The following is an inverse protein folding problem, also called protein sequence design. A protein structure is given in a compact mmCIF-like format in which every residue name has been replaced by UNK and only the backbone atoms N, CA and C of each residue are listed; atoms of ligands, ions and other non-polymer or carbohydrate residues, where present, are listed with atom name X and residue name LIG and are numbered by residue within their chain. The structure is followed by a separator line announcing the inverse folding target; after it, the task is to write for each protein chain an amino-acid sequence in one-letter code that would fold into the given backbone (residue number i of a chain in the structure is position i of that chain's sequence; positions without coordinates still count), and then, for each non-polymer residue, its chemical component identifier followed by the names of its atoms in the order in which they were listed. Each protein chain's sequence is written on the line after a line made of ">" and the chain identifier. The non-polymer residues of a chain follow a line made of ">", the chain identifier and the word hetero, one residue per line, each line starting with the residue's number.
data_IF_004954094822
#
_entry.id   IF_004954094822
#
_cell.length_a   1.000
_cell.length_b   1.000
_cell.length_c   1.000
_cell.angle_alpha   90.00
_cell.angle_beta   90.00
_cell.angle_gamma   90.00
#
_symmetry.space_group_name_H-M   'P 1'
#
loop_
_entity.id
_entity.type
_entity.pdbx_description
1 polymer ?
#
# COMPACT_ATOMS: atom_id res chain seq x y z
N UNK A 1 -2.79 4.12 11.66
CA UNK A 1 -3.31 5.18 11.14
C UNK A 1 -4.32 6.18 12.04
N UNK A 2 -5.00 7.32 12.03
CA UNK A 2 -5.34 8.12 13.00
C UNK A 2 -6.60 7.82 12.85
N UNK A 3 -7.71 7.82 13.94
CA UNK A 3 -9.07 8.02 13.62
C UNK A 3 -9.69 9.78 14.43
N UNK A 4 -11.31 9.81 14.37
CA UNK A 4 -11.56 10.72 15.00
C UNK A 4 -12.67 10.72 15.89
N UNK A 5 -13.30 11.10 16.97
CA UNK A 5 -13.79 11.16 18.18
C UNK A 5 -14.56 12.34 18.07
N UNK A 6 -15.83 12.16 18.19
CA UNK A 6 -16.78 13.10 18.87
C UNK A 6 -16.64 13.48 19.76
N UNK A 7 -16.44 15.17 20.59
CA UNK A 7 -16.25 15.11 21.82
C UNK A 7 -17.83 15.80 22.67
N UNK A 8 -17.71 15.15 23.97
CA UNK A 8 -18.76 15.62 24.30
C UNK A 8 -19.54 17.02 24.36
N UNK A 9 -20.56 17.22 23.86
CA UNK A 9 -20.98 18.62 23.96
C UNK A 9 -20.80 19.88 23.58
N UNK A 10 -19.65 19.28 22.29
CA UNK A 10 -19.30 20.67 21.20
C UNK A 10 -19.32 19.83 20.27
N UNK A 11 -19.44 20.63 19.00
CA UNK A 11 -19.15 20.14 17.46
C UNK A 11 -17.72 19.59 17.40
N UNK A 12 -17.15 19.72 18.43
CA UNK A 12 -15.50 19.39 17.77
C UNK A 12 -14.87 17.98 17.73
N UNK A 13 -14.06 17.74 16.82
CA UNK A 13 -13.16 16.19 16.94
C UNK A 13 -11.73 16.61 17.36
N UNK A 14 -11.51 15.31 17.81
CA UNK A 14 -10.38 14.37 18.36
C UNK A 14 -9.74 13.94 17.56
N UNK A 15 -8.43 14.12 17.29
CA UNK A 15 -7.79 12.97 16.44
C UNK A 15 -7.11 11.99 17.13
N UNK A 16 -7.05 10.44 17.06
CA UNK A 16 -6.95 9.52 18.13
C UNK A 16 -5.43 8.71 17.03
N UNK A 17 -4.48 8.34 17.52
CA UNK A 17 -3.09 8.00 16.78
C UNK A 17 -3.57 6.05 17.66
N UNK A 18 -3.61 5.80 16.41
CA UNK A 18 -4.25 3.89 16.92
C UNK A 18 -3.21 3.06 15.84
N UNK A 19 -2.92 1.93 16.37
CA UNK A 19 -1.93 0.93 15.36
C UNK A 19 -3.09 0.17 14.48
N UNK A 20 -2.97 -0.13 13.05
CA UNK A 20 -3.58 -0.53 11.80
C UNK A 20 -4.15 -1.98 12.27
N UNK A 21 -3.02 -2.91 13.17
CA UNK A 21 -3.87 -4.07 13.75
C UNK A 21 -4.47 -4.71 15.02
N UNK A 22 -4.85 -3.00 15.69
CA UNK A 22 -5.00 -2.84 16.87
C UNK A 22 -6.38 -1.75 16.97
N UNK A 23 -6.83 -1.12 16.04
CA UNK A 23 -8.26 -0.31 15.80
C UNK A 23 -9.11 -0.75 16.14
N UNK A 24 -9.87 -0.43 16.96
CA UNK A 24 -11.21 -0.42 17.78
C UNK A 24 -12.26 -0.43 16.27
N UNK A 25 -13.53 -0.69 16.60
CA UNK A 25 -14.25 -0.12 15.62
C UNK A 25 -14.75 0.72 15.48
N UNK A 26 -14.85 1.14 13.91
CA UNK A 26 -15.30 2.42 13.74
C UNK A 26 -15.76 2.26 12.39
N UNK A 27 -16.43 4.03 11.91
CA UNK A 27 -17.12 4.24 11.00
C UNK A 27 -16.16 4.79 9.82
N UNK A 28 -16.27 4.35 8.08
CA UNK A 28 -15.55 5.19 7.68
C UNK A 28 -16.40 6.54 6.77
N UNK A 29 -15.89 7.47 5.97
CA UNK A 29 -16.58 8.53 5.12
C UNK A 29 -16.12 7.64 3.54
N UNK A 30 -17.22 7.79 3.06
CA UNK A 30 -16.85 7.77 1.45
C UNK A 30 -17.06 8.64 1.05
N UNK A 31 -17.07 9.56 0.26
CA UNK A 31 -17.68 11.06 0.05
C UNK A 31 -16.83 11.87 -1.70
N UNK A 32 -17.22 12.74 -2.13
CA UNK A 32 -16.40 13.43 -3.57
C UNK A 32 -16.11 14.42 -3.02
N UNK A 33 -14.75 14.98 -2.95
CA UNK A 33 -13.79 16.09 -2.56
C UNK A 33 -14.65 17.08 -3.61
N UNK A 34 -14.53 18.50 -2.82
CA UNK A 34 -15.04 19.78 -3.08
C UNK A 34 -13.74 20.72 -3.43
N UNK A 35 -13.48 21.10 -4.26
CA UNK A 35 -11.98 21.88 -4.43
C UNK A 35 -11.99 22.69 -3.67
N UNK A 36 -10.72 23.06 -2.58
CA UNK A 36 -10.70 23.91 -1.44
C UNK A 36 -11.88 23.59 -0.62
N UNK A 37 -12.83 22.79 -0.50
CA UNK A 37 -13.72 23.01 0.73
C UNK A 37 -13.70 21.74 1.71
N UNK A 38 -12.63 20.96 1.49
CA UNK A 38 -12.41 19.59 2.28
C UNK A 38 -11.83 20.39 3.41
N UNK A 39 -11.76 20.01 4.57
CA UNK A 39 -10.92 20.15 5.94
C UNK A 39 -10.02 19.25 5.92
N UNK A 40 -8.48 20.34 5.76
CA UNK A 40 -7.45 19.26 6.31
C UNK A 40 -6.95 18.91 6.95
N UNK A 41 -5.96 17.68 7.41
CA UNK A 41 -5.47 17.39 9.02
C UNK A 41 -4.82 18.71 9.81
N UNK A 42 -3.90 19.52 9.06
CA UNK A 42 -3.31 21.00 9.75
C UNK A 42 -4.65 21.60 10.16
N UNK A 43 -5.59 22.14 9.00
CA UNK A 43 -6.80 22.62 9.44
C UNK A 43 -7.52 22.48 10.91
N UNK A 44 -7.41 20.81 11.04
CA UNK A 44 -8.28 19.85 12.17
C UNK A 44 -7.84 20.20 13.28
N UNK A 45 -6.51 20.14 13.25
CA UNK A 45 -5.75 20.40 14.18
C UNK A 45 -5.71 21.65 14.99
N UNK A 46 -5.58 22.71 14.11
CA UNK A 46 -5.61 23.93 14.34
C UNK A 46 -6.81 24.88 14.57
N UNK A 47 -8.18 23.81 14.61
CA UNK A 47 -9.78 24.28 15.00
C UNK A 47 -9.86 25.32 14.03
N UNK A 48 -9.45 25.32 12.39
CA UNK A 48 -9.98 25.86 11.46
C UNK A 48 -10.35 25.35 10.13
N UNK A 49 -11.22 26.16 9.43
CA UNK A 49 -11.86 25.35 8.24
C UNK A 49 -13.76 25.08 8.92
N UNK A 50 -13.68 25.23 9.92
CA UNK A 50 -15.34 25.05 10.19
C UNK A 50 -16.33 25.50 9.35
N UNK A 51 -16.20 26.40 8.59
CA UNK A 51 -17.33 27.07 7.60
C UNK A 51 -17.04 26.28 6.10
N UNK A 52 -16.13 25.33 6.27
CA UNK A 52 -15.84 24.86 4.78
C UNK A 52 -17.31 23.44 4.93
N UNK A 53 -17.65 23.48 3.75
CA UNK A 53 -18.59 22.40 3.06
C UNK A 53 -18.31 21.23 3.75
N UNK A 54 -17.09 20.30 3.77
CA UNK A 54 -16.65 19.57 3.75
C UNK A 54 -16.50 19.13 5.76
N UNK A 55 -16.28 20.05 6.32
CA UNK A 55 -16.59 20.15 7.90
C UNK A 55 -17.91 19.19 8.30
N UNK A 56 -19.08 19.81 7.70
CA UNK A 56 -20.51 19.22 7.70
C UNK A 56 -20.46 17.41 7.06
N UNK A 57 -19.51 17.07 6.06
CA UNK A 57 -19.60 15.71 5.79
C UNK A 57 -18.80 15.09 7.17
N UNK A 58 -18.09 15.62 7.99
CA UNK A 58 -17.04 15.04 9.04
C UNK A 58 -18.44 15.17 10.12
N UNK A 59 -19.05 16.16 10.27
CA UNK A 59 -19.90 16.14 11.38
C UNK A 59 -20.73 15.16 11.12
N UNK A 60 -21.54 15.09 10.01
CA UNK A 60 -22.51 13.94 9.57
C UNK A 60 -21.72 12.29 9.96
N UNK A 61 -20.93 11.99 9.18
CA UNK A 61 -19.82 11.06 9.16
C UNK A 61 -20.12 10.53 11.27
N UNK A 62 -19.49 11.44 12.05
CA UNK A 62 -19.38 11.16 13.53
C UNK A 62 -21.34 11.58 13.59
N UNK A 63 -21.91 11.94 13.98
CA UNK A 63 -23.38 11.68 14.02
C UNK A 63 -23.80 10.62 13.83
N UNK A 64 -23.59 9.98 12.68
CA UNK A 64 -24.25 8.64 11.67
C UNK A 64 -23.49 7.59 12.76
N UNK A 65 -21.91 7.65 12.64
CA UNK A 65 -21.52 6.75 13.40
C UNK A 65 -21.94 6.26 15.32
N UNK A 66 -22.29 7.58 15.70
CA UNK A 66 -22.45 7.67 17.11
C UNK A 66 -24.06 6.94 17.11
N UNK A 67 -24.89 7.46 16.24
CA UNK A 67 -26.10 6.70 16.11
C UNK A 67 -26.39 5.30 15.76
N UNK A 68 -24.90 4.93 15.64
CA UNK A 68 -24.79 2.92 15.18
C UNK A 68 -24.03 2.81 15.98
N UNK A 69 -23.36 3.58 17.12
CA UNK A 69 -23.10 2.99 18.19
C UNK A 69 -21.50 3.13 17.99
N UNK A 70 -21.07 3.56 17.37
CA UNK A 70 -19.48 3.52 16.83
C UNK A 70 -18.99 5.12 17.54
N UNK A 71 -17.90 4.57 18.79
CA UNK A 71 -17.07 5.92 19.21
C UNK A 71 -16.54 6.31 17.91
N UNK A 72 -15.55 6.09 17.04
CA UNK A 72 -14.61 6.21 16.11
C UNK A 72 -15.26 6.03 14.71
N UNK A 73 -14.84 7.14 14.21
CA UNK A 73 -14.75 7.28 12.67
C UNK A 73 -13.46 7.64 11.71
N UNK A 74 -13.54 7.74 10.63
CA UNK A 74 -11.99 8.09 9.91
C UNK A 74 -12.72 8.78 8.35
N UNK A 75 -11.90 9.76 8.27
CA UNK A 75 -12.44 10.95 6.82
C UNK A 75 -10.73 11.10 6.57
N UNK A 76 -10.49 10.75 5.40
CA UNK A 76 -9.29 10.73 4.71
C UNK A 76 -8.75 12.20 4.63
N UNK A 77 -9.63 13.14 4.40
CA UNK A 77 -9.12 14.10 4.66
C UNK A 77 -7.94 15.00 5.23
N UNK A 78 -8.82 14.53 6.46
CA UNK A 78 -7.98 15.13 8.00
C UNK A 78 -7.37 13.86 8.75
N UNK A 79 -7.70 12.68 8.03
CA UNK A 79 -6.96 11.54 9.23
C UNK A 79 -5.56 11.05 8.63
N UNK A 80 -5.14 11.63 7.66
CA UNK A 80 -4.15 11.60 6.57
C UNK A 80 -3.43 13.10 6.56
N UNK A 81 -1.80 13.35 7.04
CA UNK A 81 -1.15 14.44 6.77
C UNK A 81 -0.86 14.35 5.50
N UNK A 82 -1.94 14.65 4.40
CA UNK A 82 -0.89 14.49 3.01
C UNK A 82 -0.06 15.36 2.84
N UNK A 83 0.60 16.46 3.28
CA UNK A 83 2.04 17.00 3.34
C UNK A 83 3.23 15.94 3.52
N UNK A 84 3.32 15.21 4.18
CA UNK A 84 4.16 13.95 4.63
C UNK A 84 3.81 12.82 3.74
N UNK A 85 4.86 13.07 2.52
CA UNK A 85 4.93 11.91 1.45
C UNK A 85 4.86 10.64 2.07
N UNK A 86 5.66 10.08 3.25
CA UNK A 86 6.07 8.97 3.74
C UNK A 86 4.51 8.59 4.19
N UNK A 87 3.64 9.39 4.82
CA UNK A 87 2.21 8.82 5.55
C UNK A 87 1.51 8.84 4.51
N UNK A 88 1.37 9.58 3.10
CA UNK A 88 0.88 9.82 2.36
C UNK A 88 1.51 8.33 1.33
N UNK A 89 1.61 7.73 1.34
CA UNK A 89 2.70 6.84 1.07
C UNK A 89 1.92 5.88 1.63
N UNK A 90 2.01 5.56 2.50
CA UNK A 90 1.93 4.65 3.63
C UNK A 90 0.30 4.31 3.98
N UNK A 91 -0.57 5.62 4.02
CA UNK A 91 -1.89 5.59 3.76
C UNK A 91 -2.60 5.21 2.37
N UNK A 92 -2.02 5.42 0.74
CA UNK A 92 -2.56 4.82 -0.21
C UNK A 92 -2.25 3.79 -0.26
N UNK A 93 -1.33 2.72 0.30
CA UNK A 93 -1.16 1.60 0.07
C UNK A 93 -1.85 0.71 1.44
N UNK A 94 -2.24 1.18 2.70
CA UNK A 94 -3.08 0.68 3.30
C UNK A 94 -4.86 1.29 3.18
N UNK A 95 -4.86 2.07 2.16
CA UNK A 95 -6.48 2.41 2.30
C UNK A 95 -7.56 1.56 2.19
N UNK A 96 -7.08 0.17 1.07
CA UNK A 96 -7.92 -0.94 0.91
C UNK A 96 -8.09 -1.15 2.36
N UNK A 97 -7.51 -1.48 3.19
CA UNK A 97 -7.21 -2.53 4.20
C UNK A 97 -8.40 -1.58 5.11
N UNK A 98 -8.16 -0.35 5.37
CA UNK A 98 -8.93 0.32 6.51
C UNK A 98 -10.14 0.33 6.31
N UNK A 99 -10.66 0.34 4.87
CA UNK A 99 -12.45 0.29 3.96
C UNK A 99 -12.28 -1.40 4.50
N UNK A 100 -11.72 -2.02 4.48
CA UNK A 100 -11.95 -3.30 4.75
C UNK A 100 -12.08 -3.57 5.88
N UNK A 101 -11.68 -3.22 7.06
CA UNK A 101 -11.61 -3.38 8.95
C UNK A 101 -12.76 -2.65 9.18
N UNK A 102 -13.66 -1.30 8.34
CA UNK A 102 -14.37 -0.54 8.98
C UNK A 102 -15.57 -1.27 9.18
N UNK A 103 -16.54 -0.92 10.50
CA UNK A 103 -17.48 -1.64 10.64
C UNK A 103 -18.72 -1.23 9.79
N UNK A 104 -18.80 0.18 9.13
CA UNK A 104 -19.72 0.69 8.57
C UNK A 104 -18.86 1.37 7.50
N UNK A 105 -19.12 1.64 6.22
CA UNK A 105 -18.78 2.47 5.31
C UNK A 105 -19.68 3.53 5.44
N UNK A 106 -20.20 4.78 5.36
CA UNK A 106 -21.25 5.97 4.75
C UNK A 106 -20.61 6.83 4.00
N UNK A 107 -21.09 6.21 2.43
CA UNK A 107 -21.29 6.93 1.09
C UNK A 107 -22.64 8.13 1.28
N UNK A 108 -21.62 9.63 1.28
CA UNK A 108 -22.07 10.64 1.28
C UNK A 108 -22.00 11.19 0.29
N UNK A 109 -23.83 11.42 -0.29
CA UNK A 109 -23.61 11.64 -1.81
C UNK A 109 -24.05 13.46 -1.62
N UNK A 110 -23.37 14.28 -2.33
CA UNK A 110 -23.25 15.49 -2.38
C UNK A 110 -24.46 16.40 -3.29
N UNK A 111 -24.57 15.15 -3.94
CA UNK A 111 -24.88 15.68 -5.75
C UNK A 111 -26.47 15.12 -5.74
N UNK A 112 -27.29 14.15 -4.44
CA UNK A 112 -27.86 13.53 -4.75
C UNK A 112 -28.91 13.95 -3.32
N UNK A 113 -29.82 15.11 -3.60
CA UNK A 113 -31.35 15.51 -2.89
C UNK A 113 -32.66 14.45 -2.45
N UNK A 114 -33.14 14.56 -1.00
CA UNK A 114 -34.27 13.95 -0.81
C UNK A 114 -35.05 15.28 -0.01
N UNK A 115 -36.30 15.50 -1.18
CA UNK A 115 -37.46 16.65 -0.33
C UNK A 115 -37.41 16.02 1.15
N UNK A 116 -37.78 17.06 2.17
CA UNK A 116 -38.31 17.14 3.24
C UNK A 116 -39.17 16.41 3.43
N UNK A 117 -39.93 16.44 3.02
CA UNK A 117 -41.18 15.81 3.53
C UNK A 117 -41.11 13.94 2.96
N UNK A 118 -40.32 13.61 2.57
CA UNK A 118 -39.75 12.34 2.59
C UNK A 118 -39.26 11.55 3.68
N UNK A 119 -40.25 11.46 4.51
CA UNK A 119 -39.76 10.69 5.69
C UNK A 119 -38.89 9.10 5.97
N UNK A 120 -39.20 8.35 4.88
CA UNK A 120 -38.60 7.10 4.36
C UNK A 120 -37.83 6.98 2.77
N UNK A 121 -36.78 7.24 2.83
CA UNK A 121 -36.38 7.67 1.26
C UNK A 121 -36.05 6.26 0.85
N UNK A 122 -35.67 5.54 1.31
CA UNK A 122 -35.67 3.78 0.98
C UNK A 122 -36.80 3.54 0.78
N UNK A 123 -37.81 3.53 1.18
CA UNK A 123 -39.54 3.31 0.67
C UNK A 123 -39.76 3.80 -0.65
N UNK A 124 -39.44 5.22 -0.82
CA UNK A 124 -40.30 5.87 -1.99
C UNK A 124 -39.09 6.30 -3.19
N UNK A 125 -38.36 5.53 -3.60
CA UNK A 125 -36.90 5.59 -4.57
C UNK A 125 -37.16 6.79 -5.58
N UNK A 126 -38.26 7.08 -6.25
CA UNK A 126 -38.63 7.08 -7.11
C UNK A 126 -37.81 9.02 -7.16
N UNK A 127 -38.18 9.99 -6.22
CA UNK A 127 -37.63 11.01 -5.99
C UNK A 127 -36.00 11.19 -5.96
N UNK A 128 -34.95 10.22 -6.05
CA UNK A 128 -33.84 9.98 -5.95
C UNK A 128 -32.94 9.10 -6.24
N UNK A 129 -33.82 8.62 -7.45
CA UNK A 129 -32.85 7.21 -7.87
C UNK A 129 -32.33 7.95 -9.26
N UNK A 130 -33.07 8.68 -10.38
CA UNK A 130 -32.29 9.67 -11.00
C UNK A 130 -31.38 10.19 -10.76
N UNK A 131 -31.32 10.96 -9.56
CA UNK A 131 -29.86 11.81 -8.75
C UNK A 131 -28.90 10.65 -8.99
N UNK A 132 -29.24 9.74 -7.88
CA UNK A 132 -28.34 8.71 -7.35
C UNK A 132 -27.43 8.05 -9.18
N UNK A 133 -28.44 7.74 -9.74
CA UNK A 133 -27.64 6.87 -11.24
C UNK A 133 -26.52 7.88 -11.82
N UNK A 134 -26.60 9.63 -11.88
CA UNK A 134 -26.11 9.90 -12.45
C UNK A 134 -24.79 10.75 -11.20
N UNK A 135 -24.76 10.23 -9.80
CA UNK A 135 -23.74 10.93 -8.85
C UNK A 135 -22.29 10.60 -9.51
N UNK A 136 -21.71 12.24 -9.00
CA UNK A 136 -20.46 11.75 -9.24
C UNK A 136 -19.63 10.95 -8.63
N UNK A 137 -19.89 10.50 -7.48
CA UNK A 137 -19.61 9.16 -6.94
C UNK A 137 -19.23 7.73 -7.04
N UNK A 138 -19.94 7.94 -8.27
CA UNK A 138 -19.81 6.74 -9.29
C UNK A 138 -18.62 6.46 -10.17
N UNK A 139 -17.98 7.73 -10.63
CA UNK A 139 -16.87 8.17 -11.86
C UNK A 139 -15.89 8.98 -11.39
N UNK A 140 -15.70 8.73 -9.40
CA UNK A 140 -14.28 9.14 -9.44
C UNK A 140 -13.72 7.84 -8.80
N UNK A 141 -12.21 7.65 -9.11
CA UNK A 141 -11.73 6.83 -8.77
C UNK A 141 -11.59 5.76 -7.97
N UNK A 142 -10.97 7.13 -6.84
CA UNK A 142 -10.87 6.30 -5.35
C UNK A 142 -11.92 5.32 -4.29
N UNK A 143 -13.58 5.65 -4.87
CA UNK A 143 -14.67 5.59 -4.71
C UNK A 143 -14.94 3.81 -4.97
N UNK A 144 -13.72 3.52 -5.92
CA UNK A 144 -13.88 2.21 -6.24
C UNK A 144 -13.50 1.03 -4.95
N UNK A 145 -12.31 1.14 -4.49
CA UNK A 145 -12.04 0.79 -3.60
C UNK A 145 -13.19 0.86 -2.39
N UNK A 146 -13.78 2.17 -1.82
CA UNK A 146 -14.51 2.37 -1.16
C UNK A 146 -15.64 1.52 -0.88
N UNK A 147 -16.40 1.44 -2.00
CA UNK A 147 -17.30 0.75 -2.44
C UNK A 147 -17.11 -0.63 -2.29
N UNK A 148 -15.96 -1.63 -2.91
CA UNK A 148 -15.61 -3.01 -2.87
C UNK A 148 -15.01 -3.00 -1.90
N UNK A 149 -14.08 -2.98 -0.70
CA UNK A 149 -13.58 -3.55 -0.13
C UNK A 149 -14.24 -3.27 1.72
N UNK A 150 -15.48 -2.36 1.85
CA UNK A 150 -15.99 -3.00 3.06
C UNK A 150 -16.83 -4.19 3.11
N UNK A 151 -16.98 -4.59 4.12
CA UNK A 151 -18.38 -5.44 4.24
C UNK A 151 -19.62 -4.80 4.65
N UNK A 152 -19.45 -3.63 4.73
CA UNK A 152 -21.46 -2.46 5.29
C UNK A 152 -21.29 -1.41 4.36
N UNK A 153 -21.62 -1.33 3.43
CA UNK A 153 -21.48 0.03 2.55
C UNK A 153 -23.10 0.56 2.88
N UNK A 154 -23.34 2.10 3.21
CA UNK A 154 -24.59 2.39 3.43
C UNK A 154 -24.45 3.93 2.70
N UNK A 155 -25.60 4.11 1.64
CA UNK A 155 -25.60 5.84 1.14
C UNK A 155 -26.49 6.41 1.65
N UNK A 156 -26.03 7.61 1.84
CA UNK A 156 -27.48 8.84 2.02
C UNK A 156 -26.98 10.11 1.15
N UNK A 157 -27.97 10.64 1.23
CA UNK A 157 -28.17 12.16 0.64
C UNK A 157 -27.56 12.99 0.92
N UNK A 158 -27.39 14.14 0.40
CA UNK A 158 -26.68 15.61 1.20
C UNK A 158 -27.72 16.19 2.34
N UNK A 159 -28.90 15.47 2.48
CA UNK A 159 -29.51 15.51 3.56
C UNK A 159 -29.45 14.90 4.85
N UNK A 160 -28.97 13.90 4.67
CA UNK A 160 -28.81 12.98 5.55
C UNK A 160 -29.64 11.93 5.49
N UNK A 161 -30.33 11.77 4.93
CA UNK A 161 -31.25 10.80 4.29
C UNK A 161 -30.83 9.26 3.84
N UNK A 162 -31.20 8.16 4.38
CA UNK A 162 -30.52 6.93 4.25
C UNK A 162 -31.26 6.53 2.86
N UNK A 163 -30.62 6.32 1.62
CA UNK A 163 -31.44 6.17 0.45
C UNK A 163 -31.19 4.77 0.29
N UNK A 164 -30.17 3.45 1.30
CA UNK A 164 -30.40 2.44 0.70
C UNK A 164 -28.64 1.91 0.99
N UNK A 165 -28.48 0.50 0.99
CA UNK A 165 -27.25 -0.04 1.48
C UNK A 165 -26.83 -0.64 -0.25
N UNK A 166 -25.19 -1.16 0.20
CA UNK A 166 -24.88 -1.73 -1.54
C UNK A 166 -25.44 -3.34 -1.92
N UNK A 167 -26.22 -3.49 -0.83
CA UNK A 167 -26.89 -4.89 -0.89
C UNK A 167 -28.35 -4.89 -1.91
N UNK A 168 -28.79 -3.26 -0.95
CA UNK A 168 -30.59 -3.19 -1.53
C UNK A 168 -30.07 -2.47 -2.83
N UNK A 169 -29.41 -1.74 -3.12
CA UNK A 169 -29.01 -0.50 -4.16
C UNK A 169 -28.01 -1.95 -5.60
N UNK A 170 -27.74 -3.29 -5.26
CA UNK A 170 -26.85 -4.04 -6.28
C UNK A 170 -27.13 -4.09 -7.41
N UNK A 171 -28.21 -4.01 -7.77
CA UNK A 171 -28.61 -3.50 -9.46
C UNK A 171 -28.40 -2.57 -9.85
N UNK A 172 -28.67 -1.64 -9.21
CA UNK A 172 -28.30 -0.06 -9.82
C UNK A 172 -27.20 0.48 -9.54
N UNK A 173 -26.44 -0.34 -8.70
CA UNK A 173 -24.98 -0.13 -8.92
C UNK A 173 -24.57 -1.10 -9.90
N UNK A 174 -24.41 -2.22 -9.68
CA UNK A 174 -24.00 -3.23 -11.07
C UNK A 174 -24.57 -2.07 -12.90
N UNK A 175 -25.67 -1.92 -12.94
CA UNK A 175 -25.91 -1.26 -13.96
C UNK A 175 -25.53 -0.04 -14.03
N UNK A 176 -25.26 0.96 -13.05
CA UNK A 176 -23.88 2.40 -13.23
C UNK A 176 -22.68 1.50 -13.66
N UNK A 177 -21.90 0.70 -13.12
CA UNK A 177 -20.79 0.47 -12.70
C UNK A 177 -19.87 -0.47 -13.46
N UNK A 178 -20.93 -1.73 -13.74
CA UNK A 178 -20.95 -2.74 -14.69
C UNK A 178 -20.00 -4.09 -13.47
N UNK A 179 -19.81 -3.89 -12.40
CA UNK A 179 -19.25 -4.58 -11.34
C UNK A 179 -20.12 -5.85 -11.61
N UNK A 180 -19.93 -6.90 -11.60
CA UNK A 180 -20.89 -7.90 -11.03
C UNK A 180 -21.38 -8.21 -9.60
N UNK A 181 -22.70 -8.32 -9.69
CA UNK A 181 -23.74 -8.41 -8.37
C UNK A 181 -23.06 -9.86 -7.23
N UNK A 182 -21.95 -10.65 -7.59
CA UNK A 182 -21.22 -11.14 -7.12
C UNK A 182 -19.71 -10.68 -6.50
N UNK A 183 -19.38 -9.32 -6.88
CA UNK A 183 -18.51 -8.93 -6.44
C UNK A 183 -19.02 -7.44 -5.42
N UNK A 184 -20.02 -7.00 -5.63
CA UNK A 184 -20.93 -6.23 -4.50
C UNK A 184 -21.81 -6.90 -3.47
N UNK A 185 -21.98 -8.48 -3.87
CA UNK A 185 -21.84 -9.17 -2.45
C UNK A 185 -21.53 -9.91 -1.60
N UNK A 186 -19.43 -8.98 -1.78
CA UNK A 186 -18.22 -9.82 -0.95
C UNK A 186 -18.00 -11.05 -1.83
N UNK A 187 -17.82 -11.69 -2.74
CA UNK A 187 -17.06 -12.59 -3.69
C UNK A 187 -15.82 -12.13 -3.84
N UNK A 188 -15.14 -13.16 -3.19
CA UNK A 188 -13.22 -12.54 -3.03
C UNK A 188 -13.06 -12.13 -5.01
N UNK A 189 -12.26 -10.88 -4.47
CA UNK A 189 -11.58 -10.41 -5.90
C UNK A 189 -10.93 -11.11 -6.60
N UNK A 190 -10.07 -12.06 -6.24
CA UNK A 190 -9.06 -12.68 -6.80
C UNK A 190 -9.93 -14.23 -7.89
N UNK A 191 -11.29 -14.27 -7.67
CA UNK A 191 -11.98 -15.27 -8.50
C UNK A 191 -12.30 -14.05 -9.65
N UNK A 192 -12.02 -12.74 -9.72
CA UNK A 192 -12.81 -12.06 -11.22
C UNK A 192 -11.16 -11.98 -12.12
N UNK A 193 -11.18 -12.32 -13.12
CA UNK A 193 -10.07 -11.98 -14.14
C UNK A 193 -9.10 -10.52 -13.85
N UNK A 194 -8.02 -10.48 -14.18
CA UNK A 194 -7.59 -9.58 -14.12
C UNK A 194 -7.88 -8.18 -15.14
N UNK A 195 -8.76 -8.38 -16.42
CA UNK A 195 -9.14 -7.83 -17.23
C UNK A 195 -10.42 -7.37 -16.43
N UNK A 196 -11.32 -7.96 -16.24
CA UNK A 196 -12.34 -8.20 -15.18
C UNK A 196 -12.04 -6.66 -14.54
N UNK A 197 -11.60 -6.87 -13.62
CA UNK A 197 -11.09 -5.84 -12.05
C UNK A 197 -10.75 -4.60 -12.57
N UNK A 198 -9.46 -4.65 -13.74
CA UNK A 198 -9.38 -3.70 -14.29
C UNK A 198 -9.94 -2.51 -14.88
N UNK A 199 -11.26 -3.55 -15.39
CA UNK A 199 -12.42 -2.85 -16.44
C UNK A 199 -13.09 -1.89 -15.24
N UNK A 200 -13.54 -2.43 -13.95
CA UNK A 200 -13.96 -1.55 -13.06
C UNK A 200 -13.87 -0.51 -12.97
N UNK A 201 -12.64 0.34 -13.24
CA UNK A 201 -11.93 1.95 -13.10
C UNK A 201 -12.04 2.50 -14.36
N UNK A 202 -11.98 1.71 -15.54
CA UNK A 202 -12.15 2.31 -16.58
C UNK A 202 -13.24 3.88 -17.29
N UNK A 203 -14.35 3.50 -16.87
CA UNK A 203 -15.62 4.96 -16.41
C UNK A 203 -14.95 6.10 -15.19
N UNK A 204 -14.19 5.81 -14.61
CA UNK A 204 -13.70 6.28 -13.38
C UNK A 204 -12.77 7.53 -14.07
N UNK A 205 -12.10 8.31 -12.93
CA UNK A 205 -12.11 9.98 -12.89
C UNK A 205 -11.11 10.14 -11.83
N UNK A 206 -9.64 10.31 -11.95
CA UNK A 206 -9.02 10.94 -10.32
C UNK A 206 -8.57 12.49 -11.40
N UNK A 207 -8.23 13.25 -9.82
CA UNK A 207 -7.66 14.48 -10.27
C UNK A 207 -5.94 14.54 -10.58
N UNK A 208 -5.45 13.52 -9.78
CA UNK A 208 -4.22 13.05 -10.69
C UNK A 208 -3.62 12.23 -11.29
N UNK A 209 -3.20 12.00 -12.27
CA UNK A 209 -3.42 10.98 -13.26
C UNK A 209 -3.27 9.14 -12.80
N UNK A 210 -1.90 9.59 -11.80
CA UNK A 210 -1.59 8.36 -11.55
C UNK A 210 -2.23 7.52 -10.66
N UNK A 211 -3.00 8.72 -9.72
CA UNK A 211 -4.39 8.02 -8.73
C UNK A 211 -5.11 7.06 -10.03
N UNK A 212 -5.34 7.27 -11.24
CA UNK A 212 -6.19 6.10 -11.87
C UNK A 212 -5.53 4.35 -11.59
N UNK A 213 -4.11 5.00 -11.19
CA UNK A 213 -3.37 3.08 -11.23
C UNK A 213 -3.48 2.76 -9.64
N UNK A 214 -3.15 3.81 -8.74
CA UNK A 214 -2.85 3.69 -7.18
C UNK A 214 -4.22 3.66 -6.56
N UNK A 215 -5.41 3.71 -7.31
CA UNK A 215 -6.88 3.63 -6.90
C UNK A 215 -7.04 1.88 -7.36
N UNK A 216 -6.31 1.00 -7.50
CA UNK A 216 -6.36 -0.19 -8.06
C UNK A 216 -6.05 -1.05 -7.24
N UNK A 217 -4.56 -0.36 -6.27
CA UNK A 217 -3.81 -0.95 -5.67
C UNK A 217 -4.53 -2.55 -4.80
N UNK A 218 -5.27 -1.63 -3.81
CA UNK A 218 -5.87 -2.77 -3.37
C UNK A 218 -7.06 -3.78 -3.71
N UNK A 219 -7.44 -3.69 -5.18
CA UNK A 219 -8.31 -4.51 -5.78
C UNK A 219 -7.40 -5.66 -5.88
N UNK A 220 -6.02 -5.53 -6.35
CA UNK A 220 -5.08 -6.42 -6.48
C UNK A 220 -4.53 -6.89 -5.58
N UNK A 221 -4.48 -6.12 -4.42
CA UNK A 221 -3.84 -6.64 -3.36
C UNK A 221 -2.08 -6.44 -3.56
N UNK A 222 -1.53 -5.50 -4.39
CA UNK A 222 -0.35 -5.07 -4.76
C UNK A 222 -0.01 -3.84 -4.30
N UNK A 223 1.43 -3.40 -3.87
CA UNK A 223 1.83 -2.60 -3.26
C UNK A 223 2.86 -1.66 -4.60
N UNK A 224 2.85 -0.25 -4.42
CA UNK A 224 3.75 0.21 -5.01
C UNK A 224 4.05 1.25 -4.37
N UNK A 225 5.41 1.54 -4.43
CA UNK A 225 6.04 3.22 -4.37
C UNK A 225 5.17 4.14 -5.36
N UNK A 226 4.64 5.50 -4.45
CA UNK A 226 4.19 6.61 -5.51
C UNK A 226 4.78 7.37 -6.01
N UNK A 227 5.31 7.18 -7.26
CA UNK A 227 5.63 8.49 -8.11
C UNK A 227 5.12 9.35 -9.06
N UNK A 228 4.26 9.94 -7.96
CA UNK A 228 3.74 11.56 -8.59
C UNK A 228 4.46 12.10 -9.57
N UNK A 229 3.91 12.13 -11.05
CA UNK A 229 4.75 12.86 -11.92
C UNK A 229 5.33 12.01 -13.02
N UNK A 230 4.86 10.46 -12.65
CA UNK A 230 5.91 9.35 -13.43
C UNK A 230 4.32 9.25 -15.26
N UNK A 231 3.51 9.51 -14.45
CA UNK A 231 2.43 9.32 -15.50
C UNK A 231 1.73 8.75 -15.42
N UNK A 232 0.40 8.25 -15.95
CA UNK A 232 -0.74 6.90 -15.67
C UNK A 232 -0.16 5.84 -16.35
N UNK A 233 0.56 6.19 -17.66
CA UNK A 233 1.07 4.76 -18.64
C UNK A 233 2.14 4.32 -17.86
N UNK A 234 2.93 5.03 -17.58
CA UNK A 234 4.02 4.48 -16.24
C UNK A 234 3.38 3.50 -15.20
N UNK A 235 2.45 4.44 -14.44
CA UNK A 235 1.77 3.92 -13.12
C UNK A 235 1.31 2.54 -13.57
N UNK A 236 0.44 2.42 -14.73
CA UNK A 236 -0.12 1.20 -15.17
C UNK A 236 0.98 0.31 -16.02
N UNK A 237 1.90 0.36 -16.06
CA UNK A 237 2.95 -0.57 -16.14
C UNK A 237 3.27 -1.70 -15.42
N UNK A 238 3.72 -0.85 -13.94
CA UNK A 238 4.23 -1.11 -12.81
C UNK A 238 3.63 -1.69 -11.89
N UNK A 239 2.39 -1.29 -12.53
CA UNK A 239 0.90 -2.39 -11.40
C UNK A 239 0.98 -3.45 -12.68
N UNK A 240 0.84 -3.53 -13.63
CA UNK A 240 0.85 -4.78 -14.45
C UNK A 240 2.01 -5.95 -14.41
N UNK A 241 3.51 -5.15 -14.23
CA UNK A 241 4.23 -6.07 -13.71
C UNK A 241 4.27 -6.83 -12.35
N UNK A 242 3.60 -5.52 -11.28
CA UNK A 242 3.86 -5.74 -9.45
C UNK A 242 2.47 -6.92 -9.78
N UNK A 243 1.29 -7.27 -10.41
CA UNK A 243 0.17 -8.07 -10.39
C UNK A 243 0.70 -9.32 -11.27
N UNK A 244 1.76 -9.16 -12.26
CA UNK A 244 2.30 -10.45 -12.79
C UNK A 244 3.29 -11.23 -11.85
N UNK A 245 3.88 -10.35 -11.50
CA UNK A 245 5.38 -10.68 -10.12
C UNK A 245 4.10 -11.56 -8.91
N UNK A 246 3.05 -10.83 -8.51
CA UNK A 246 2.09 -12.15 -7.27
C UNK A 246 1.25 -12.96 -7.96
N UNK A 247 1.08 -12.90 -9.36
CA UNK A 247 0.10 -14.28 -9.80
C UNK A 247 1.60 -15.29 -9.82
N UNK A 248 2.85 -14.81 -10.45
CA UNK A 248 4.00 -15.95 -10.36
C UNK A 248 4.15 -16.87 -8.99
N UNK A 249 4.43 -15.48 -7.49
CA UNK A 249 4.41 -16.23 -6.82
C UNK A 249 3.16 -16.72 -5.79
N UNK A 250 2.40 -16.87 -6.26
CA UNK A 250 0.76 -17.50 -5.84
C UNK A 250 1.05 -18.85 -6.41
N UNK A 251 1.52 -18.75 -7.61
CA UNK A 251 1.39 -20.15 -8.44
C UNK A 251 2.14 -21.33 -7.68
N UNK A 252 3.66 -20.32 -7.50
CA UNK A 252 5.17 -21.19 -6.97
C UNK A 252 4.45 -21.56 -5.76
N UNK A 253 3.88 -21.58 -5.11
CA UNK A 253 3.72 -21.47 -3.57
C UNK A 253 2.13 -22.90 -3.59
N UNK A 254 1.30 -22.50 -4.92
CA UNK A 254 0.44 -23.61 -4.98
C UNK A 254 1.30 -25.01 -5.31
N UNK A 255 2.04 -24.89 -6.44
CA UNK A 255 3.45 -26.27 -6.64
C UNK A 255 3.82 -26.57 -5.62
N UNK A 256 4.40 -26.08 -4.59
CA UNK A 256 4.96 -26.21 -3.51
C UNK A 256 4.26 -26.98 -2.34
N UNK A 257 2.59 -26.85 -2.66
CA UNK A 257 1.87 -27.17 -1.50
C UNK A 257 1.63 -28.34 -2.15
N UNK A 258 1.14 -28.54 -3.66
CA UNK A 258 0.82 -30.04 -4.31
C UNK A 258 2.03 -31.13 -4.53
N UNK A 259 2.88 -30.91 -4.43
CA UNK A 259 4.09 -32.07 -4.50
C UNK A 259 3.53 -32.73 -3.58
N UNK A 260 3.55 -34.25 -3.33
CA UNK A 260 3.41 -35.30 -2.83
C UNK A 260 4.52 -35.62 -2.21
N UNK A 261 4.60 -35.72 -0.93
CA UNK A 261 5.96 -35.75 0.03
C UNK A 261 6.66 -36.96 -0.68
N UNK A 262 6.11 -38.16 -1.05
CA UNK A 262 6.21 -39.39 -1.46
C UNK A 262 7.59 -39.17 -2.93
N UNK A 263 7.56 -38.77 -3.60
CA UNK A 263 8.14 -38.72 -4.86
C UNK A 263 9.73 -38.12 -4.82
N UNK A 264 10.11 -38.00 -3.46
CA UNK A 264 11.67 -37.11 -3.68
C UNK A 264 12.22 -38.52 -3.13
N UNK A 265 11.75 -39.59 -2.28
CA UNK A 265 12.39 -40.56 -1.82
C UNK A 265 12.78 -41.44 -2.53
N UNK A 266 12.75 -42.01 -3.91
CA UNK A 266 13.00 -43.25 -4.83
C UNK A 266 14.22 -43.56 -6.18
N UNK A 267 15.10 -42.17 -5.39
CA UNK A 267 16.32 -41.82 -6.45
C UNK A 267 17.71 -42.00 -5.67
N UNK A 268 17.69 -42.81 -4.75
CA UNK A 268 18.79 -42.89 -3.61
C UNK A 268 18.78 -44.39 -2.97
N UNK A 269 18.70 -45.83 -3.59
CA UNK A 269 18.90 -46.59 -2.63
C UNK A 269 19.71 -47.67 -3.64
N UNK A 270 20.89 -47.14 -3.33
CA UNK A 270 22.29 -48.57 -3.25
C UNK A 270 22.65 -48.22 -2.16
N UNK A 271 23.11 -48.62 -1.11
CA UNK A 271 24.13 -48.79 -0.63
C UNK A 271 24.64 -47.74 0.70
N UNK A 272 23.71 -47.89 2.28
CA UNK A 272 24.60 -47.37 3.34
C UNK A 272 24.11 -48.48 4.50
N UNK A 273 24.86 -49.02 5.29
CA UNK A 273 24.63 -50.14 6.48
C UNK A 273 24.35 -48.84 7.43
N UNK A 274 23.56 -49.46 8.31
CA UNK A 274 22.90 -48.85 9.90
C UNK A 274 24.28 -48.66 10.69
N UNK A 275 23.79 -46.99 11.27
CA UNK A 275 23.94 -47.00 12.93
C UNK A 275 23.57 -45.87 13.13
N UNK A 276 23.20 -45.41 14.98
CA UNK A 276 22.35 -44.69 15.04
C UNK A 276 21.46 -43.02 14.73
N UNK A 277 20.83 -42.91 14.78
CA UNK A 277 20.23 -41.76 14.21
C UNK A 277 20.41 -41.03 15.63
N UNK A 278 21.01 -39.70 16.25
CA UNK A 278 21.28 -39.00 16.69
C UNK A 278 20.00 -37.95 16.45
N UNK A 279 19.31 -37.57 16.95
CA UNK A 279 18.33 -36.28 17.00
C UNK A 279 19.39 -34.94 16.46
N UNK A 280 18.96 -34.89 15.33
CA UNK A 280 20.28 -32.90 15.18
C UNK A 280 18.86 -32.17 14.99
N UNK A 281 19.08 -30.57 15.58
CA UNK A 281 18.14 -29.70 15.71
C UNK A 281 18.35 -28.66 14.01
N UNK A 282 17.64 -28.24 13.77
CA UNK A 282 17.10 -26.59 13.03
C UNK A 282 18.06 -26.30 12.25
N UNK A 283 17.49 -25.62 10.93
CA UNK A 283 17.77 -24.87 10.01
C UNK A 283 18.75 -24.08 9.90
N UNK A 284 19.38 -23.84 10.96
CA UNK A 284 21.29 -22.90 10.23
C UNK A 284 22.02 -23.26 9.83
N UNK A 285 22.08 -24.46 9.16
CA UNK A 285 23.31 -24.95 8.57
C UNK A 285 23.02 -25.00 7.03
N UNK A 286 22.14 -24.61 6.01
CA UNK A 286 21.92 -24.59 4.49
C UNK A 286 22.28 -23.42 3.88
N UNK A 287 22.56 -22.05 4.81
CA UNK A 287 22.67 -20.76 3.98
C UNK A 287 24.44 -20.89 4.00
N UNK A 288 25.11 -21.14 5.21
CA UNK A 288 26.88 -21.49 4.32
C UNK A 288 26.91 -22.32 3.81
N UNK A 289 26.23 -23.48 3.52
CA UNK A 289 26.84 -24.36 2.42
C UNK A 289 26.78 -23.97 1.37
N UNK A 290 24.97 -23.05 0.90
CA UNK A 290 24.64 -22.14 -0.29
C UNK A 290 25.69 -21.17 -0.30
N UNK A 291 26.56 -20.35 0.39
CA UNK A 291 27.21 -19.21 0.46
C UNK A 291 28.64 -20.08 -0.18
N UNK A 292 29.22 -20.98 0.77
CA UNK A 292 30.26 -21.96 0.11
C UNK A 292 30.49 -22.40 -1.09
N UNK A 293 29.43 -23.09 -1.68
CA UNK A 293 29.30 -23.42 -3.39
C UNK A 293 29.24 -22.66 -4.15
N UNK A 294 28.69 -21.58 -3.63
CA UNK A 294 28.67 -19.80 -4.46
C UNK A 294 29.91 -19.69 -4.55
N UNK A 295 30.94 -19.59 -3.65
CA UNK A 295 32.06 -19.08 -3.57
C UNK A 295 33.02 -20.22 -4.15
N UNK A 296 32.56 -21.17 -4.27
CA UNK A 296 33.65 -22.77 -5.00
C UNK A 296 33.46 -22.18 -6.78
N UNK A 297 32.42 -21.75 -6.96
CA UNK A 297 32.36 -21.43 -8.39
C UNK A 297 33.04 -20.20 -9.07
N UNK A 298 33.56 -19.25 -8.13
CA UNK A 298 34.11 -17.54 -8.71
C UNK A 298 35.50 -18.24 -8.30
N UNK A 299 36.03 -17.56 -9.98
CA UNK A 299 37.57 -17.71 -10.14
C UNK A 299 38.58 -17.66 -8.92
N UNK A 300 38.41 -16.04 -7.90
CA UNK A 300 38.41 -15.27 -7.01
C UNK A 300 38.31 -15.96 -5.85
N UNK A 301 39.36 -15.86 -5.03
CA UNK A 301 39.03 -16.39 -3.07
C UNK A 301 38.60 -15.00 -2.51
N UNK A 302 37.34 -15.21 -2.38
CA UNK A 302 36.57 -14.18 -1.63
C UNK A 302 36.50 -14.49 -0.20
N UNK A 303 36.63 -13.49 1.04
CA UNK A 303 36.93 -14.25 2.59
C UNK A 303 35.16 -13.00 2.58
N UNK A 304 34.22 -13.80 2.27
CA UNK A 304 32.82 -13.42 2.52
C UNK A 304 32.76 -13.69 4.20
N UNK A 305 33.22 -14.62 4.67
CA UNK A 305 33.48 -15.23 5.91
C UNK A 305 33.29 -13.84 6.68
N UNK A 306 34.34 -13.15 6.32
CA UNK A 306 35.51 -11.79 7.24
C UNK A 306 35.00 -10.46 6.77
N UNK A 307 34.65 -10.31 5.44
CA UNK A 307 34.94 -9.13 4.43
C UNK A 307 33.33 -8.90 4.21
N UNK A 308 32.31 -8.03 4.13
CA UNK A 308 31.43 -7.09 3.89
C UNK A 308 31.95 -7.25 2.31
N UNK A 309 32.50 -6.49 1.79
CA UNK A 309 33.24 -6.44 0.44
C UNK A 309 33.27 -7.54 0.01
N UNK A 310 33.44 -8.17 -0.17
CA UNK A 310 33.75 -10.00 -0.56
C UNK A 310 32.65 -10.88 -0.53
N UNK A 311 31.60 -10.44 0.62
CA UNK A 311 30.16 -11.26 0.67
C UNK A 311 29.28 -10.43 -0.07
N UNK A 312 29.53 -9.13 -0.23
CA UNK A 312 28.70 -8.23 -1.68
C UNK A 312 29.53 -8.90 -2.80
N UNK A 313 30.58 -8.95 -2.99
CA UNK A 313 30.89 -9.20 -4.27
C UNK A 313 30.85 -10.81 -4.96
N UNK A 314 30.45 -11.87 -3.87
CA UNK A 314 30.13 -13.00 -3.78
C UNK A 314 28.48 -13.24 -4.38
N UNK A 315 27.46 -12.16 -3.70
CA UNK A 315 26.19 -11.82 -4.23
C UNK A 315 26.03 -10.98 -5.38
N UNK A 316 27.59 -10.65 -6.10
CA UNK A 316 27.20 -9.57 -7.41
C UNK A 316 26.71 -8.49 -6.89
N UNK A 317 26.67 -7.37 -5.79
CA UNK A 317 26.58 -6.36 -5.59
C UNK A 317 27.93 -5.45 -5.58
N UNK A 318 27.40 -4.07 -6.04
CA UNK A 318 28.22 -3.09 -5.19
C UNK A 318 29.06 -3.16 -4.01
N UNK A 319 30.90 -2.54 -4.10
CA UNK A 319 31.10 -2.95 -2.48
C UNK A 319 31.62 -1.87 -2.08
N UNK A 320 31.30 -0.74 -2.78
CA UNK A 320 31.96 0.57 -1.92
C UNK A 320 31.88 1.12 -1.16
N UNK A 321 32.31 2.29 -0.50
CA UNK A 321 32.16 2.31 0.75
C UNK A 321 30.87 3.55 0.79
N UNK A 322 30.40 4.08 -0.45
CA UNK A 322 28.90 4.55 -0.35
C UNK A 322 27.95 3.62 -0.49
N UNK A 323 27.85 2.73 -1.37
CA UNK A 323 27.23 1.34 -1.11
C UNK A 323 27.00 0.80 0.14
N UNK A 324 27.70 0.93 0.71
CA UNK A 324 27.80 -0.12 2.14
C UNK A 324 27.27 0.90 3.27
N UNK A 325 27.38 2.43 2.99
CA UNK A 325 26.73 3.15 3.75
C UNK A 325 25.25 3.27 3.56
N UNK A 326 24.69 3.23 2.69
CA UNK A 326 23.32 3.36 2.21
C UNK A 326 22.27 2.06 2.51
N UNK A 327 23.74 0.87 2.76
CA UNK A 327 22.75 -0.50 3.15
C UNK A 327 23.23 -0.46 4.25
N UNK A 328 23.61 -0.03 4.68
CA UNK A 328 23.67 -0.16 6.26
C UNK A 328 22.91 1.32 6.97
N UNK A 329 22.21 1.80 6.21
CA UNK A 329 20.95 2.72 6.64
C UNK A 329 19.88 1.68 6.18
N UNK A 330 19.49 1.19 5.18
CA UNK A 330 18.49 0.45 4.80
C UNK A 330 18.31 -0.83 5.55
N UNK A 331 19.29 -1.37 6.42
CA UNK A 331 19.16 -2.27 7.00
C UNK A 331 19.38 -1.90 8.68
N UNK A 332 19.32 -0.38 8.93
CA UNK A 332 19.52 -0.10 10.34
C UNK A 332 20.42 -0.08 11.16
N UNK A 333 21.52 -0.86 10.31
CA UNK A 333 22.58 -0.58 10.80
C UNK A 333 23.71 0.42 11.73
N UNK A 334 23.19 0.85 12.60
CA UNK A 334 24.03 1.86 13.87
C UNK A 334 25.03 1.91 14.25
N UNK A 335 25.96 0.71 13.79
CA UNK A 335 27.25 0.39 14.71
C UNK A 335 28.50 1.35 13.28
N UNK A 336 28.97 2.36 14.80
CA UNK A 336 30.31 2.65 14.02
C UNK A 336 29.99 3.72 12.54
N UNK A 337 31.05 4.78 12.49
CA UNK A 337 30.97 5.55 11.28
C UNK A 337 30.52 5.07 9.80
N UNK A 338 30.48 5.52 9.06
CA UNK A 338 30.03 4.99 7.47
C UNK A 338 31.77 4.47 6.72
N UNK A 339 32.16 3.39 6.57
CA UNK A 339 33.02 2.45 6.13
C UNK A 339 34.01 2.14 7.26
N UNK A 340 33.93 2.44 8.43
CA UNK A 340 34.38 1.69 9.16
C UNK A 340 34.79 0.11 9.64
N UNK A 341 35.57 -0.54 10.33
CA UNK A 341 35.84 -1.97 10.50
C UNK A 341 34.22 -2.26 11.56
N UNK A 342 34.11 -1.15 11.98
CA UNK A 342 33.34 -1.74 13.13
C UNK A 342 31.42 -1.90 12.36
N UNK A 343 31.19 -1.29 11.29
CA UNK A 343 29.75 -0.51 10.73
C UNK A 343 30.66 -1.75 9.52
N UNK A 344 30.82 -2.28 9.10
CA UNK A 344 31.55 -3.40 8.31
C UNK A 344 31.26 -4.51 9.00
N UNK A 345 31.89 -4.93 10.11
CA UNK A 345 31.23 -6.20 11.12
C UNK A 345 29.89 -6.32 11.22
N UNK A 346 29.13 -5.20 11.61
CA UNK A 346 27.48 -4.84 12.10
C UNK A 346 26.62 -5.33 10.76
N UNK A 347 27.43 -4.59 9.52
CA UNK A 347 26.82 -4.76 7.83
C UNK A 347 27.00 -6.27 7.40
N UNK A 348 27.71 -7.00 7.62
CA UNK A 348 27.93 -8.21 7.18
C UNK A 348 26.64 -9.02 8.20
N UNK A 349 27.14 -9.10 9.29
CA UNK A 349 26.39 -9.64 10.07
C UNK A 349 24.72 -9.52 9.98
N UNK A 350 24.55 -8.57 9.70
CA UNK A 350 23.06 -8.14 9.17
C UNK A 350 22.50 -8.75 8.24
N UNK A 351 23.56 -8.93 6.87
CA UNK A 351 23.30 -9.48 5.30
C UNK A 351 22.89 -10.43 5.84
N UNK A 352 23.80 -11.20 6.71
CA UNK A 352 24.21 -12.81 6.93
C UNK A 352 22.27 -13.54 7.56
N UNK A 353 21.70 -12.31 8.56
CA UNK A 353 20.60 -12.59 9.28
C UNK A 353 19.50 -12.70 7.88
N UNK A 354 19.44 -11.38 7.28
CA UNK A 354 18.76 -11.32 6.32
C UNK A 354 18.48 -12.25 5.36
N UNK A 355 19.29 -12.89 4.75
CA UNK A 355 19.39 -14.56 3.89
C UNK A 355 19.23 -15.34 4.80
N UNK A 356 19.08 -15.51 5.89
CA UNK A 356 19.15 -16.68 6.38
C UNK A 356 17.59 -16.63 7.14
N UNK A 357 17.16 -15.94 7.07
CA UNK A 357 15.72 -15.28 7.53
C UNK A 357 14.57 -15.64 6.13
N UNK A 358 15.17 -15.95 4.84
CA UNK A 358 14.61 -15.76 4.08
C UNK A 358 13.61 -14.80 3.29
N UNK A 359 14.08 -14.14 3.33
CA UNK A 359 13.63 -12.27 3.09
C UNK A 359 14.37 -12.11 1.59
N UNK A 360 14.27 -12.66 0.70
CA UNK A 360 15.08 -13.34 -0.47
C UNK A 360 14.80 -11.57 -1.73
N UNK A 361 13.78 -11.73 -0.76
CA UNK A 361 12.81 -10.00 -1.37
C UNK A 361 13.76 -8.70 -1.69
N UNK A 362 14.71 -9.04 -0.36
CA UNK A 362 15.25 -7.54 -0.54
C UNK A 362 16.71 -7.34 -1.79
N UNK A 363 17.01 -8.67 -2.33
CA UNK A 363 17.41 -8.77 -3.42
C UNK A 363 17.42 -8.33 -4.81
N UNK A 364 16.08 -8.89 -4.82
CA UNK A 364 15.31 -8.53 -6.02
C UNK A 364 14.64 -7.12 -6.00
N UNK A 365 14.92 -6.43 -5.11
CA UNK A 365 14.36 -4.66 -4.75
C UNK A 365 16.19 -3.97 -5.06
N UNK A 366 16.87 -4.54 -4.77
CA UNK A 366 18.47 -3.92 -5.46
C UNK A 366 18.18 -4.53 -7.04
N UNK A 367 18.23 -5.64 -7.52
CA UNK A 367 18.47 -6.06 -8.83
C UNK A 367 17.32 -5.58 -9.58
N UNK A 368 16.39 -5.41 -9.15
CA UNK A 368 15.32 -4.33 -9.93
C UNK A 368 15.65 -2.68 -9.62
N UNK A 369 16.53 -2.26 -9.07
CA UNK A 369 16.75 -0.58 -9.13
C UNK A 369 18.16 -0.36 -9.85
N UNK A 370 18.44 -1.61 -10.21
CA UNK A 370 20.09 -1.42 -11.16
C UNK A 370 20.05 -1.70 -12.78
N UNK A 371 18.65 -2.73 -13.45
CA UNK A 371 19.02 -2.83 -14.36
C UNK A 371 19.01 -2.00 -15.36
N UNK A 372 20.25 -1.98 -16.43
CA UNK A 372 20.26 -1.56 -16.97
C UNK A 372 22.06 -0.13 -17.13
N UNK A 373 22.14 0.00 -15.98
CA UNK A 373 23.32 0.71 -15.32
C UNK A 373 22.91 2.27 -15.43
N UNK A 374 22.10 2.71 -15.59
CA UNK A 374 21.68 3.88 -15.64
C UNK A 374 20.57 4.79 -14.50
N UNK A 375 20.86 5.87 -14.18
CA UNK A 375 20.47 6.95 -13.45
C UNK A 375 19.09 6.76 -13.14
N UNK A 376 18.33 6.99 -12.20
CA UNK A 376 16.89 6.79 -12.36
C UNK A 376 16.37 8.27 -13.06
N UNK A 377 16.95 9.59 -12.13
CA UNK A 377 16.27 11.08 -12.33
C UNK A 377 16.63 11.33 -13.67
N UNK A 378 18.21 10.78 -14.08
CA UNK A 378 18.17 11.52 -16.16
C UNK A 378 18.63 10.35 -17.22
N UNK A 379 18.94 8.79 -16.43
CA UNK A 379 18.77 8.09 -17.44
C UNK A 379 20.50 7.93 -18.00
N UNK A 380 21.23 8.29 -17.15
CA UNK A 380 22.60 8.55 -17.87
C UNK A 380 23.95 7.69 -16.72
N UNK A 381 24.43 6.68 -17.73
CA UNK A 381 25.16 5.43 -17.30
C UNK A 381 26.46 5.92 -16.23
N UNK A 382 26.63 6.24 -15.54
CA UNK A 382 27.40 6.74 -14.98
C UNK A 382 27.57 6.98 -13.55
N UNK A 383 26.46 7.46 -13.03
CA UNK A 383 26.01 7.93 -11.75
C UNK A 383 24.94 7.78 -10.89
N UNK A 384 25.16 7.65 -9.65
CA UNK A 384 23.29 7.64 -8.66
C UNK A 384 22.59 9.05 -9.44
N UNK A 385 21.46 8.76 -8.29
CA UNK A 385 20.63 9.80 -8.34
C UNK A 385 20.69 10.85 -7.64
N UNK A 386 21.48 10.59 -6.54
CA UNK A 386 22.17 11.59 -5.50
C UNK A 386 22.99 12.71 -6.28
N UNK A 387 24.11 11.85 -6.96
CA UNK A 387 24.91 12.17 -7.67
C UNK A 387 24.83 13.09 -9.32
N UNK A 388 23.41 12.68 -9.43
CA UNK A 388 23.12 13.38 -10.47
C UNK A 388 23.29 15.06 -11.09
N UNK A 389 23.11 15.66 -10.02
CA UNK A 389 23.30 17.22 -10.31
C UNK A 389 25.13 17.49 -10.26
N UNK A 390 25.73 16.67 -9.84
CA UNK A 390 27.40 16.90 -10.05
C UNK A 390 27.78 16.70 -11.26
N UNK A 391 27.62 15.67 -12.43
CA UNK A 391 27.53 14.66 -13.36
C UNK A 391 26.79 14.83 -14.44
N UNK A 392 25.49 15.44 -14.48
CA UNK A 392 25.23 15.83 -15.65
C UNK A 392 24.65 17.24 -15.81
N UNK A 393 24.77 18.12 -15.03
CA UNK A 393 24.52 19.60 -15.28
C UNK A 393 23.66 20.00 -15.95
N UNK A 394 21.99 19.17 -16.48
CA UNK A 394 20.75 19.01 -17.00
C UNK A 394 19.30 18.99 -16.04
N UNK A 395 19.85 18.75 -14.45
CA UNK A 395 18.55 18.74 -13.80
C UNK A 395 18.51 20.36 -12.88
N UNK A 396 17.70 21.25 -13.90
CA UNK A 396 16.32 21.85 -12.78
C UNK A 396 16.11 21.49 -11.83
N UNK A 397 16.20 21.42 -10.54
CA UNK A 397 15.38 22.06 -9.29
C UNK A 397 14.98 20.87 -8.40
N UNK A 398 15.46 19.58 -7.89
CA UNK A 398 14.68 19.11 -6.44
C UNK A 398 15.51 20.24 -5.81
N UNK A 399 15.12 21.04 -4.38
CA UNK A 399 15.87 21.62 -3.67
C UNK A 399 16.16 20.39 -2.39
N UNK A 400 16.79 19.84 -2.07
CA UNK A 400 17.26 19.40 -0.90
C UNK A 400 17.27 20.17 0.34
N UNK A 401 16.15 20.73 1.08
CA UNK A 401 16.20 21.21 2.10
C UNK A 401 17.05 20.30 3.63
N UNK A 402 18.22 20.35 3.57
CA UNK A 402 18.96 19.90 5.11
C UNK A 402 19.23 21.19 5.20
N UNK A 403 19.10 21.64 6.36
CA UNK A 403 20.04 22.84 6.91
C UNK A 403 20.84 22.47 7.32
N UNK A 404 22.26 22.74 6.91
CA UNK A 404 23.76 23.26 7.39
C UNK A 404 23.45 24.31 8.72
N UNK A 405 24.06 23.27 9.90
CA UNK A 405 24.32 24.69 11.38
C UNK A 405 25.31 25.20 10.14
N UNK A 406 25.49 26.95 10.23
CA UNK A 406 26.01 27.41 10.98
C UNK A 406 25.73 28.66 11.43
N UNK A 407 25.77 29.28 12.36
CA UNK A 407 24.61 30.76 13.18
C UNK A 407 23.70 30.91 13.73
#
# INVERSE_FOLDING_TARGET
>A
MRLLKCLPGDDYFELISVSDDHAPPYAILSHTWTDGQEVTYNELLAETGTDKRGYAKIRFCGERAAADGLEYFWVDTCCIDKATNDELCTAINSMFRWYQRAAKCYVYLTDVSVPEEVNNAEAFPISWKQAFRRSRWFTRGWTLQELLAPTSVEFFSQDGKRLGSRVSLEQEIHEITRIPIGALRGVTLTEFSVDARMSWAARRTTTVKEDKVYCLLGIFEVFLPLIYGEGEDHATLRLKEEIQKQQDRLRAREVLSTTPIAEVEQRTMLDVKDDPVDVVPSEQHDLEAGLADLASERPERLDWQHSVVDLLELLGLQSDTRFRGWLADALDVRAGTNGSARQDNALRKAIINRLAAAELAWIEVIESRFQGRRCFNCGGAKHWETECKADCGKCTTIAFVYCSSDH
#
